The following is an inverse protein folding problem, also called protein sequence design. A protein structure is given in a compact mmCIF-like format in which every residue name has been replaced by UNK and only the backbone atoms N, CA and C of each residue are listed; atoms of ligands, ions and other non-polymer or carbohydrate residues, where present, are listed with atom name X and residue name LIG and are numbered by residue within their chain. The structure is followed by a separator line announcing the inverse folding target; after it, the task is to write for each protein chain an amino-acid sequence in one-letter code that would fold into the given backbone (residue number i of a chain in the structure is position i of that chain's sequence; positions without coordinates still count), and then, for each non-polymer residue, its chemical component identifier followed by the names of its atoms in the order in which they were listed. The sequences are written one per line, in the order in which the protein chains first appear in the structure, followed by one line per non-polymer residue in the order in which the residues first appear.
data_IF_230701875553
#
_entry.id   IF_230701875553
#
_cell.length_a   1.000
_cell.length_b   1.000
_cell.length_c   1.000
_cell.angle_alpha   90.00
_cell.angle_beta   90.00
_cell.angle_gamma   90.00
#
_symmetry.space_group_name_H-M   'P 1'
#
loop_
_entity.id
_entity.type
_entity.pdbx_description
1 polymer ?
#
# COMPACT_ATOMS: atom_id res chain seq x y z
N UNK A 1 25.48 2.57 -37.58
CA UNK A 1 25.04 3.00 -36.09
C UNK A 1 24.64 1.34 -35.79
N UNK A 2 26.10 0.87 -34.91
CA UNK A 2 25.83 -0.63 -34.07
C UNK A 2 24.48 -0.50 -32.97
N UNK A 3 23.55 -1.70 -32.78
CA UNK A 3 22.43 -1.64 -32.03
C UNK A 3 23.32 -1.68 -30.64
N UNK A 4 23.27 -1.24 -30.21
CA UNK A 4 23.61 -0.43 -28.76
C UNK A 4 22.50 -1.05 -27.54
N UNK A 5 21.36 -1.65 -28.31
CA UNK A 5 20.16 -2.09 -27.14
C UNK A 5 20.28 -3.50 -26.91
N UNK A 6 21.05 -4.09 -27.78
CA UNK A 6 20.68 -5.80 -27.75
C UNK A 6 21.27 -6.19 -26.38
N UNK A 7 22.29 -5.86 -25.81
CA UNK A 7 22.66 -6.45 -24.66
C UNK A 7 22.17 -5.58 -23.56
N UNK A 8 21.38 -4.33 -23.39
CA UNK A 8 20.69 -3.65 -22.47
C UNK A 8 19.23 -4.79 -22.32
N UNK A 9 18.95 -4.77 -23.40
CA UNK A 9 17.96 -5.77 -23.69
C UNK A 9 17.75 -7.01 -23.19
N UNK A 10 18.56 -7.69 -23.40
CA UNK A 10 19.21 -8.93 -22.68
C UNK A 10 19.57 -8.68 -21.50
N UNK A 11 20.11 -8.09 -21.14
CA UNK A 11 20.47 -8.00 -19.17
C UNK A 11 19.02 -7.47 -18.98
N UNK A 12 18.33 -6.44 -18.94
CA UNK A 12 16.77 -5.87 -18.75
C UNK A 12 16.19 -7.20 -18.37
N UNK A 13 16.03 -7.96 -19.79
CA UNK A 13 15.42 -9.63 -19.74
C UNK A 13 15.63 -10.53 -18.34
N UNK A 14 17.05 -10.88 -18.48
CA UNK A 14 17.27 -11.35 -18.10
C UNK A 14 17.22 -10.70 -15.90
N UNK A 15 17.11 -10.11 -15.29
CA UNK A 15 17.36 -9.17 -14.74
C UNK A 15 15.74 -9.35 -14.36
N UNK A 16 14.83 -9.09 -15.16
CA UNK A 16 13.51 -9.15 -15.14
C UNK A 16 12.69 -10.80 -14.59
N UNK A 17 13.40 -11.67 -15.69
CA UNK A 17 13.32 -13.18 -15.37
C UNK A 17 13.93 -13.41 -13.85
N UNK A 18 14.99 -13.13 -13.07
CA UNK A 18 15.58 -13.60 -11.68
C UNK A 18 14.86 -13.07 -11.11
N UNK A 19 13.56 -11.60 -11.26
CA UNK A 19 13.11 -11.05 -10.20
C UNK A 19 11.92 -11.91 -10.10
N UNK A 20 10.92 -12.08 -11.07
CA UNK A 20 10.16 -12.93 -11.09
C UNK A 20 10.22 -14.44 -10.85
N UNK A 21 11.25 -15.16 -11.26
CA UNK A 21 11.39 -16.52 -10.78
C UNK A 21 10.83 -17.06 -9.63
N UNK A 22 10.84 -16.43 -8.86
CA UNK A 22 10.39 -17.10 -7.24
C UNK A 22 9.05 -17.16 -7.44
N UNK A 23 8.65 -16.33 -7.34
CA UNK A 23 7.35 -15.93 -7.80
C UNK A 23 6.08 -16.78 -8.94
N UNK A 24 7.06 -17.00 -9.84
CA UNK A 24 6.60 -18.13 -10.73
C UNK A 24 6.47 -19.40 -10.62
N UNK A 25 7.54 -19.68 -9.35
CA UNK A 25 7.93 -20.79 -9.01
C UNK A 25 6.76 -21.37 -7.91
N UNK A 26 6.45 -20.30 -7.07
CA UNK A 26 5.18 -20.37 -5.72
C UNK A 26 3.73 -20.47 -6.35
N UNK A 27 4.05 -19.80 -7.78
CA UNK A 27 2.24 -19.51 -8.29
C UNK A 27 2.40 -20.97 -9.10
N UNK A 28 3.06 -22.07 -9.57
CA UNK A 28 3.13 -23.09 -10.08
C UNK A 28 2.81 -24.02 -8.80
N UNK A 29 3.64 -23.80 -7.90
CA UNK A 29 3.59 -24.95 -6.53
C UNK A 29 2.50 -24.79 -5.60
N UNK A 30 1.88 -23.56 -5.78
CA UNK A 30 0.13 -23.41 -5.40
C UNK A 30 -0.63 -24.40 -6.16
N UNK A 31 -0.66 -25.28 -7.30
CA UNK A 31 -1.14 -26.19 -8.37
C UNK A 31 -0.54 -27.25 -7.26
N UNK A 32 0.39 -27.76 -6.92
CA UNK A 32 0.95 -29.00 -6.35
C UNK A 32 0.24 -29.63 -5.94
N UNK A 33 0.01 -30.99 -5.81
CA UNK A 33 -0.76 -32.08 -4.84
C UNK A 33 -0.21 -32.08 -3.53
N UNK A 34 0.70 -32.11 -3.44
CA UNK A 34 2.14 -32.39 -2.42
C UNK A 34 2.23 -31.63 -1.57
N UNK A 35 2.21 -31.55 -0.40
CA UNK A 35 2.52 -30.96 1.25
C UNK A 35 4.24 -30.44 0.87
N UNK A 36 4.63 -31.49 -0.07
CA UNK A 36 6.39 -31.19 -0.05
C UNK A 36 6.82 -30.39 -1.72
N UNK A 37 7.81 -29.88 -1.13
CA UNK A 37 8.75 -29.23 -2.83
C UNK A 37 8.51 -30.53 -3.98
N UNK A 38 8.32 -31.32 -3.80
CA UNK A 38 8.03 -32.39 -4.53
C UNK A 38 6.93 -32.52 -5.89
N UNK A 39 6.94 -32.30 -6.99
CA UNK A 39 5.90 -32.31 -8.11
C UNK A 39 5.39 -33.81 -7.59
N UNK A 40 3.76 -33.70 -7.84
CA UNK A 40 3.37 -35.33 -7.39
C UNK A 40 1.70 -34.94 -8.53
N UNK A 41 1.01 -33.84 -9.51
CA UNK A 41 0.06 -33.34 -9.62
C UNK A 41 -0.71 -32.50 -9.31
N UNK A 42 -1.38 -31.93 -10.05
CA UNK A 42 -2.18 -30.81 -10.38
C UNK A 42 -3.30 -30.64 -9.37
N UNK A 43 -3.48 -29.96 -8.53
CA UNK A 43 -4.69 -29.56 -7.45
C UNK A 43 -4.71 -28.26 -7.20
N UNK A 44 -6.29 -28.15 -6.51
CA UNK A 44 -6.75 -26.99 -6.53
C UNK A 44 -7.22 -26.84 -5.10
N UNK A 45 -6.69 -28.20 -4.21
CA UNK A 45 -6.91 -28.33 -2.45
C UNK A 45 -6.82 -27.05 -1.87
N UNK A 46 -5.57 -26.51 -2.22
CA UNK A 46 -5.07 -25.90 -1.27
C UNK A 46 -5.96 -24.21 -1.07
N UNK A 47 -6.70 -24.26 -2.52
CA UNK A 47 -7.45 -22.90 -2.56
C UNK A 47 -8.89 -22.79 -2.15
N UNK A 48 -9.16 -24.21 -2.10
CA UNK A 48 -10.52 -24.52 -1.46
C UNK A 48 -10.18 -24.60 0.32
N UNK A 49 -8.82 -24.86 0.48
CA UNK A 49 -8.72 -25.01 1.56
C UNK A 49 -7.98 -24.10 2.51
N UNK A 50 -7.73 -22.99 1.79
CA UNK A 50 -7.56 -21.32 2.16
C UNK A 50 -8.83 -20.26 2.10
N UNK A 51 -9.86 -20.97 1.65
CA UNK A 51 -11.18 -19.97 1.92
C UNK A 51 -11.96 -20.58 2.54
N UNK A 52 -12.11 -22.35 2.72
CA UNK A 52 -12.24 -22.44 4.24
C UNK A 52 -11.97 -22.53 5.70
N UNK A 53 -10.81 -21.79 5.54
CA UNK A 53 -10.02 -21.94 6.96
C UNK A 53 -10.45 -19.99 7.76
N UNK A 54 -11.20 -20.16 8.59
CA UNK A 54 -12.00 -18.88 9.12
C UNK A 54 -10.76 -17.79 9.47
N UNK A 55 -9.36 -18.21 10.07
CA UNK A 55 -8.19 -17.32 10.37
C UNK A 55 -8.28 -16.63 8.86
N UNK A 56 -7.48 -17.46 8.46
CA UNK A 56 -7.14 -16.67 6.71
C UNK A 56 -8.08 -15.81 5.99
N UNK A 57 -9.69 -16.39 6.43
CA UNK A 57 -10.72 -15.48 5.69
C UNK A 57 -11.11 -14.00 6.40
N UNK A 58 -10.82 -14.40 8.00
CA UNK A 58 -10.88 -12.95 8.78
C UNK A 58 -9.88 -12.12 8.46
N UNK A 59 -8.89 -12.65 8.20
CA UNK A 59 -7.46 -11.91 8.55
C UNK A 59 -7.24 -11.14 6.95
N UNK A 60 -7.82 -11.86 6.12
CA UNK A 60 -7.77 -11.31 4.76
C UNK A 60 -8.78 -10.00 4.73
N UNK A 61 -9.89 -10.16 5.27
CA UNK A 61 -10.99 -9.00 5.34
C UNK A 61 -10.52 -7.87 6.60
N UNK A 62 -10.07 -7.96 7.42
CA UNK A 62 -8.96 -7.39 8.33
C UNK A 62 -8.18 -6.55 7.23
N UNK A 63 -7.50 -7.05 6.76
CA UNK A 63 -6.45 -6.05 6.16
C UNK A 63 -6.82 -5.44 5.14
N UNK A 64 -8.16 -5.96 4.28
CA UNK A 64 -9.12 -5.29 3.22
C UNK A 64 -9.53 -4.05 4.23
N UNK A 65 -10.05 -4.18 4.98
CA UNK A 65 -10.88 -3.21 6.08
C UNK A 65 -9.88 -2.39 6.27
N UNK A 66 -8.81 -2.54 6.97
CA UNK A 66 -7.59 -1.60 7.41
C UNK A 66 -7.33 -0.89 6.14
N UNK A 67 -7.07 -1.45 5.18
CA UNK A 67 -5.84 -1.14 4.07
C UNK A 67 -6.98 0.16 3.27
N UNK A 68 -8.45 -0.37 2.94
CA UNK A 68 -9.13 0.43 2.57
C UNK A 68 -9.59 2.37 3.60
N UNK A 69 -9.96 1.81 4.95
CA UNK A 69 -10.08 3.01 5.56
C UNK A 69 -8.70 3.88 5.54
N UNK A 70 -7.78 3.60 5.85
CA UNK A 70 -6.52 3.90 5.61
C UNK A 70 -5.87 4.62 4.79
N UNK A 71 -6.66 3.87 3.88
CA UNK A 71 -6.35 4.91 2.07
C UNK A 71 -7.12 6.06 1.88
N UNK A 72 -8.37 5.63 2.30
CA UNK A 72 -9.27 6.95 2.03
C UNK A 72 -8.95 8.20 3.18
N UNK A 73 -9.14 7.53 4.45
CA UNK A 73 -8.36 8.62 5.47
C UNK A 73 -6.72 9.31 4.96
N UNK A 74 -6.26 9.12 4.80
CA UNK A 74 -4.52 9.53 4.53
C UNK A 74 -4.78 10.05 2.97
N UNK A 75 -5.99 9.84 1.90
CA UNK A 75 -5.57 10.19 0.97
C UNK A 75 -6.22 11.21 0.69
N UNK A 76 -7.14 11.56 1.43
CA UNK A 76 -8.13 13.16 1.97
C UNK A 76 -6.88 13.66 2.52
N UNK A 77 -6.41 13.63 3.64
CA UNK A 77 -5.53 14.36 4.82
C UNK A 77 -3.99 14.38 3.80
N UNK A 78 -3.88 13.67 3.43
CA UNK A 78 -2.30 14.04 2.02
C UNK A 78 -2.43 14.80 1.31
N UNK A 79 -3.62 14.55 0.21
CA UNK A 79 -3.95 15.70 -0.59
C UNK A 79 -4.15 16.84 -0.16
N UNK A 80 -4.78 17.33 0.78
CA UNK A 80 -5.01 18.25 1.57
C UNK A 80 -3.78 19.10 1.59
N UNK A 81 -3.17 18.57 2.52
CA UNK A 81 -1.73 18.83 3.40
C UNK A 81 -0.40 18.77 1.98
N UNK A 82 -0.01 18.12 0.83
CA UNK A 82 0.22 18.56 -0.27
C UNK A 82 -0.51 19.68 -1.19
N UNK A 83 -1.14 20.25 -1.22
CA UNK A 83 -1.85 21.24 -1.40
C UNK A 83 -1.47 22.73 -0.73
N UNK A 84 -1.12 22.32 0.75
CA UNK A 84 -1.15 23.39 1.49
C UNK A 84 0.32 24.00 1.38
N UNK A 85 1.37 22.49 1.25
CA UNK A 85 2.74 22.55 1.70
C UNK A 85 3.16 23.65 -0.33
N UNK A 86 2.18 22.89 -1.22
CA UNK A 86 2.56 23.16 -2.66
C UNK A 86 2.47 25.37 -2.68
N UNK A 87 1.19 25.44 -1.94
CA UNK A 87 0.83 27.06 -1.57
C UNK A 87 2.12 27.72 -0.69
N UNK A 88 1.98 27.12 0.39
CA UNK A 88 3.13 27.79 1.50
C UNK A 88 4.79 27.69 1.31
N UNK A 89 5.19 26.22 0.06
CA UNK A 89 6.69 26.03 0.06
C UNK A 89 7.48 25.96 1.68
N UNK A 90 6.40 25.45 2.76
CA UNK A 90 6.76 24.99 4.52
C UNK A 90 7.98 23.95 5.05
N UNK A 91 9.47 24.80 4.01
CA UNK A 91 10.75 23.36 4.39
C UNK A 91 10.34 22.48 5.52
N UNK A 92 10.17 23.42 6.66
CA UNK A 92 10.19 22.60 8.04
C UNK A 92 9.13 21.23 8.00
N UNK A 93 7.78 21.67 7.19
CA UNK A 93 6.93 20.65 7.44
C UNK A 93 6.90 19.75 6.45
N UNK A 94 7.32 20.00 4.85
CA UNK A 94 8.10 19.05 4.08
C UNK A 94 9.16 18.37 4.46
N UNK A 95 9.93 18.60 5.53
CA UNK A 95 10.97 17.70 6.33
C UNK A 95 10.55 16.81 7.43
N UNK A 96 9.76 17.44 8.02
CA UNK A 96 9.42 16.04 8.90
C UNK A 96 8.34 15.39 7.97
N UNK A 97 7.88 15.08 7.27
CA UNK A 97 6.96 14.13 5.97
C UNK A 97 8.30 13.68 5.59
N UNK A 98 9.37 13.80 5.08
CA UNK A 98 10.55 13.09 4.83
C UNK A 98 11.14 12.47 5.51
N UNK A 99 11.27 12.66 6.80
CA UNK A 99 11.79 12.31 8.38
C UNK A 99 10.76 10.96 8.62
N UNK A 100 9.76 10.69 8.13
CA UNK A 100 8.73 9.46 8.16
C UNK A 100 8.57 8.86 7.29
N UNK A 101 9.39 9.02 6.18
CA UNK A 101 9.48 7.99 5.01
C UNK A 101 11.35 7.13 5.33
N UNK A 102 12.01 8.05 5.82
CA UNK A 102 13.58 7.61 6.50
C UNK A 102 13.47 6.86 7.39
N UNK A 103 12.88 7.12 8.97
CA UNK A 103 12.82 6.19 9.80
C UNK A 103 12.27 4.95 9.78
N UNK A 104 13.04 4.11 10.28
CA UNK A 104 13.01 2.34 9.92
C UNK A 104 11.27 2.10 10.64
N UNK A 105 11.16 1.22 9.67
CA UNK A 105 9.50 0.39 10.03
C UNK A 105 9.23 -0.07 11.77
N UNK A 106 10.43 -0.78 12.37
CA UNK A 106 10.22 -0.94 13.17
C UNK A 106 9.90 0.08 14.32
N UNK A 107 11.10 1.22 14.24
CA UNK A 107 11.06 1.98 15.00
C UNK A 107 9.58 2.77 15.34
N UNK A 108 9.41 3.00 13.62
CA UNK A 108 8.00 3.55 14.25
C UNK A 108 7.02 2.84 14.80
N UNK A 109 6.96 1.69 14.60
CA UNK A 109 5.85 0.75 15.60
C UNK A 109 6.02 0.86 16.74
N UNK A 110 7.33 0.54 17.52
CA UNK A 110 7.44 0.59 18.49
C UNK A 110 7.39 2.04 19.03
N UNK A 111 7.27 3.11 18.50
CA UNK A 111 7.03 4.74 19.13
C UNK A 111 5.43 4.89 18.89
N UNK A 112 5.16 4.30 18.17
CA UNK A 112 3.18 4.28 18.08
C UNK A 112 3.06 3.40 19.55
N UNK A 113 3.01 2.01 19.36
CA UNK A 113 2.71 1.49 20.48
C UNK A 113 3.06 1.86 22.19
N UNK A 114 4.27 2.52 21.96
CA UNK A 114 4.60 3.01 23.52
C UNK A 114 3.83 4.45 23.04
N UNK A 115 3.44 5.04 22.36
CA UNK A 115 2.68 6.28 22.25
C UNK A 115 0.91 6.00 22.66
N UNK A 116 0.63 4.52 22.03
CA UNK A 116 -0.87 3.97 22.32
C UNK A 116 -0.93 3.80 23.98
N UNK A 117 0.25 2.99 24.20
CA UNK A 117 -0.09 2.49 25.42
C UNK A 117 -0.38 3.80 26.70
N UNK A 118 0.78 4.50 26.42
CA UNK A 118 0.63 5.67 27.13
C UNK A 118 -1.08 6.85 27.16
N UNK A 119 -0.93 6.93 25.94
CA UNK A 119 -2.83 7.55 26.30
C UNK A 119 -3.33 6.52 26.37
N UNK A 120 -3.69 5.21 26.29
CA UNK A 120 -4.97 4.45 26.62
C UNK A 120 -4.84 4.16 27.76
N UNK A 121 -3.85 4.41 28.78
CA UNK A 121 -3.79 4.04 30.04
C UNK A 121 -5.07 5.45 30.62
N UNK A 122 -4.31 6.33 30.00
CA UNK A 122 -5.98 6.93 30.42
C UNK A 122 -6.99 7.25 30.06
N UNK A 123 -7.17 6.30 28.69
CA UNK A 123 -8.93 6.38 28.51
C UNK A 123 -9.20 5.08 28.36
N UNK A 124 -8.16 4.04 28.69
CA UNK A 124 -8.91 2.91 28.84
C UNK A 124 -9.16 1.97 27.74
N UNK A 125 -8.59 1.95 26.37
CA UNK A 125 -9.11 1.55 25.57
C UNK A 125 -7.77 0.44 25.42
N UNK A 126 -7.53 -0.43 24.60
CA UNK A 126 -7.17 -1.79 24.20
C UNK A 126 -6.77 -1.07 22.64
N UNK A 127 -5.42 -1.63 22.68
CA UNK A 127 -4.89 -2.22 20.78
C UNK A 127 -6.34 -2.71 20.59
N UNK A 128 -6.10 -2.69 19.15
CA UNK A 128 -7.48 -3.30 18.30
C UNK A 128 -7.43 -2.80 16.65
N UNK A 129 -7.81 -2.97 16.47
CA UNK A 129 -8.13 -2.72 14.83
C UNK A 129 -7.92 -0.96 14.53
N UNK A 130 -8.36 -0.20 15.37
CA UNK A 130 -8.34 1.38 15.54
C UNK A 130 -6.89 1.34 15.68
N UNK A 131 -6.19 0.90 16.45
CA UNK A 131 -4.91 1.41 16.38
C UNK A 131 -4.00 0.90 15.16
N UNK A 132 -4.26 0.15 14.41
CA UNK A 132 -3.17 -0.74 13.09
C UNK A 132 -4.05 0.41 12.21
N UNK A 133 -5.64 1.05 11.85
CA UNK A 133 -5.98 1.88 10.96
C UNK A 133 -5.20 3.56 11.16
N UNK A 134 -5.02 3.81 12.36
CA UNK A 134 -4.78 4.68 13.17
C UNK A 134 -2.77 5.24 13.08
N UNK A 135 -2.31 4.10 13.11
CA UNK A 135 -0.77 3.77 12.79
C UNK A 135 -0.75 3.92 11.09
N UNK A 136 -1.84 2.88 10.08
CA UNK A 136 -1.63 3.08 9.29
C UNK A 136 -2.07 4.74 8.23
N UNK A 137 -2.84 5.36 8.65
CA UNK A 137 -3.02 6.69 8.70
C UNK A 137 -2.15 7.25 8.47
N UNK A 138 -1.40 7.34 10.13
CA UNK A 138 -0.16 8.18 9.92
C UNK A 138 0.80 7.75 9.17
N UNK A 139 1.69 7.12 8.66
CA UNK A 139 2.83 6.87 7.59
C UNK A 139 1.99 7.01 6.09
N UNK A 140 0.97 6.58 5.77
CA UNK A 140 -0.03 6.86 4.40
C UNK A 140 0.29 8.00 4.22
N UNK A 141 -0.10 8.70 5.25
CA UNK A 141 -0.45 10.72 4.56
C UNK A 141 1.09 10.83 4.35
N UNK A 142 2.05 10.26 4.43
CA UNK A 142 3.59 10.82 4.06
C UNK A 142 3.60 10.21 2.50
N UNK A 143 3.12 9.21 1.99
CA UNK A 143 3.41 8.87 0.37
C UNK A 143 2.28 9.56 0.04
N UNK A 144 1.27 9.66 0.43
CA UNK A 144 0.19 10.50 -0.21
C UNK A 144 0.76 11.63 -0.40
N UNK A 145 1.14 13.02 0.15
CA UNK A 145 1.97 14.03 0.41
C UNK A 145 2.82 14.17 -0.97
N UNK A 146 3.74 13.09 -0.31
CA UNK A 146 5.29 12.90 -1.70
C UNK A 146 4.54 13.13 -3.47
N UNK A 147 3.74 11.83 -3.42
CA UNK A 147 3.00 11.83 -4.75
C UNK A 147 2.43 12.57 -5.29
N UNK A 148 1.21 13.38 -4.73
CA UNK A 148 0.40 14.39 -5.07
C UNK A 148 1.29 15.28 -5.04
N UNK A 149 2.53 16.03 -4.23
CA UNK A 149 3.01 17.19 -4.49
C UNK A 149 3.87 17.06 -5.97
N UNK A 150 4.59 15.66 -6.49
CA UNK A 150 4.91 15.68 -7.44
C UNK A 150 4.13 15.99 -8.68
N UNK A 151 2.81 15.72 -8.89
CA UNK A 151 1.71 15.84 -9.23
C UNK A 151 1.46 17.60 -9.48
N UNK A 152 1.00 18.36 -8.16
CA UNK A 152 1.23 19.61 -8.25
C UNK A 152 2.52 20.34 -9.17
N UNK A 153 3.42 19.86 -8.98
CA UNK A 153 4.64 20.58 -9.59
C UNK A 153 4.61 20.21 -10.96
N UNK A 154 3.53 19.62 -11.82
CA UNK A 154 3.46 19.48 -13.18
C UNK A 154 2.45 20.07 -13.61
N UNK A 155 1.57 20.78 -12.82
CA UNK A 155 0.14 21.68 -13.03
C UNK A 155 0.52 23.04 -13.04
N UNK A 156 -0.01 23.46 -14.26
CA UNK A 156 0.19 25.27 -14.46
C UNK A 156 -0.42 25.70 -13.15
N UNK A 157 0.08 26.73 -12.14
CA UNK A 157 -0.34 27.19 -11.20
C UNK A 157 -0.80 28.33 -12.07
N UNK A 158 -0.92 29.42 -13.22
CA UNK A 158 -1.64 30.33 -13.76
C UNK A 158 -3.26 29.81 -13.66
N UNK A 159 -3.42 28.97 -13.75
CA UNK A 159 -5.12 28.48 -14.54
C UNK A 159 -5.66 28.36 -13.10
N UNK A 160 -5.18 28.52 -11.70
CA UNK A 160 -5.51 28.81 -10.29
C UNK A 160 -5.93 29.95 -10.16
N UNK A 161 -4.54 30.88 -10.22
CA UNK A 161 -4.95 32.50 -10.53
C UNK A 161 -5.69 32.86 -11.33
N UNK A 162 -5.89 32.79 -12.49
CA UNK A 162 -6.90 32.95 -13.42
C UNK A 162 -8.57 32.49 -12.78
N UNK A 163 -8.58 31.41 -12.24
CA UNK A 163 -9.41 31.18 -11.42
C UNK A 163 -9.94 32.14 -10.54
N UNK A 164 -9.25 32.69 -9.58
CA UNK A 164 -9.04 33.72 -8.35
C UNK A 164 -9.60 34.84 -9.11
N UNK A 165 -9.02 35.51 -9.92
CA UNK A 165 -9.19 36.73 -10.86
C UNK A 165 -10.79 36.72 -11.13
N UNK A 166 -11.29 35.48 -12.09
CA UNK A 166 -12.52 35.81 -12.21
C UNK A 166 -13.64 35.51 -11.09
N UNK A 167 -13.25 35.83 -9.86
CA UNK A 167 -14.15 35.67 -8.44
C UNK A 167 -14.09 34.21 -7.65
N UNK A 168 -13.24 33.44 -8.08
CA UNK A 168 -13.37 32.07 -7.61
C UNK A 168 -13.05 32.68 -6.14
N UNK A 169 -13.36 31.68 -4.94
CA UNK A 169 -12.65 31.55 -3.32
C UNK A 169 -11.49 30.27 -3.69
N UNK A 170 -10.44 30.34 -2.91
CA UNK A 170 -9.25 29.40 -2.58
C UNK A 170 -9.64 28.09 -2.83
N UNK A 171 -11.13 27.81 -2.09
CA UNK A 171 -11.54 26.67 -1.65
C UNK A 171 -12.34 25.98 -3.42
N UNK A 172 -12.98 26.91 -3.95
CA UNK A 172 -13.52 26.68 -5.39
C UNK A 172 -12.71 26.79 -6.46
N UNK A 173 -11.32 27.48 -6.21
CA UNK A 173 -10.18 27.03 -7.12
C UNK A 173 -9.64 26.16 -6.94
N UNK A 174 -9.32 25.10 -5.67
CA UNK A 174 -8.81 24.05 -5.89
C UNK A 174 -9.85 23.37 -5.59
N UNK A 175 -11.07 23.40 -5.41
CA UNK A 175 -11.80 21.81 -6.22
C UNK A 175 -12.30 21.85 -7.17
N UNK A 176 -12.68 23.15 -8.35
CA UNK A 176 -12.76 22.35 -9.41
C UNK A 176 -11.79 23.32 -10.81
N UNK A 177 -10.45 23.46 -10.51
CA UNK A 177 -9.50 23.80 -10.88
C UNK A 177 -8.35 22.39 -10.63
N UNK A 178 -7.76 23.12 -9.21
CA UNK A 178 -6.55 22.31 -9.12
C UNK A 178 -6.48 20.82 -9.03
N UNK A 179 -7.69 20.19 -8.18
CA UNK A 179 -8.11 19.39 -7.79
C UNK A 179 -8.75 18.14 -8.96
N UNK A 180 -9.20 18.50 -9.75
CA UNK A 180 -9.36 17.67 -11.49
C UNK A 180 -8.22 17.48 -12.26
N UNK A 181 -7.13 18.79 -12.22
CA UNK A 181 -6.02 18.55 -12.61
C UNK A 181 -5.25 17.42 -11.94
N UNK A 182 -4.73 17.07 -10.87
CA UNK A 182 -4.15 16.55 -9.85
C UNK A 182 -4.94 15.27 -10.20
N UNK A 183 -5.95 14.89 -9.91
CA UNK A 183 -6.83 13.71 -10.10
C UNK A 183 -6.29 12.36 -10.02
N UNK A 184 -5.50 12.47 -11.55
CA UNK A 184 -4.61 10.92 -11.35
C UNK A 184 -3.52 10.84 -10.65
N UNK A 185 -2.82 11.72 -10.17
CA UNK A 185 -1.61 11.57 -9.33
C UNK A 185 -2.50 11.25 -7.81
N UNK A 186 -3.49 11.80 -7.47
CA UNK A 186 -4.57 11.66 -6.26
C UNK A 186 -4.77 10.01 -6.40
N UNK A 187 -4.90 9.33 -7.32
CA UNK A 187 -5.43 7.81 -7.47
C UNK A 187 -4.48 7.22 -7.05
N UNK A 188 -3.21 7.88 -8.03
CA UNK A 188 -2.01 6.93 -8.01
C UNK A 188 -1.29 7.26 -6.44
N UNK A 189 -1.55 8.13 -5.69
CA UNK A 189 -1.07 7.98 -4.45
C UNK A 189 -2.27 7.17 -3.43
N UNK A 190 -3.39 7.01 -3.52
CA UNK A 190 -4.27 6.37 -3.00
C UNK A 190 -4.18 4.94 -3.20
N UNK A 191 -3.62 4.40 -4.71
CA UNK A 191 -3.19 2.65 -4.93
C UNK A 191 -1.77 2.78 -3.97
N UNK A 192 -1.01 3.63 -4.08
CA UNK A 192 0.39 3.21 -3.30
C UNK A 192 0.18 3.22 -1.90
N UNK A 193 -0.56 4.24 -1.37
CA UNK A 193 -1.14 3.72 0.28
C UNK A 193 -2.13 2.67 0.65
N UNK A 194 -3.13 1.96 -0.39
CA UNK A 194 -3.54 0.85 -0.01
C UNK A 194 -2.39 -0.10 -0.36
N UNK A 195 -1.56 -0.12 -1.43
CA UNK A 195 -0.64 -1.40 -1.13
C UNK A 195 0.25 -1.46 -0.16
N UNK A 196 1.01 -0.50 0.40
CA UNK A 196 1.96 0.13 1.35
C UNK A 196 0.80 -0.67 2.78
N UNK A 197 -0.47 -0.06 2.99
CA UNK A 197 -0.89 -0.40 4.10
C UNK A 197 -1.77 -2.26 3.91
N UNK A 198 -1.77 -2.69 2.94
CA UNK A 198 -2.22 -3.63 2.57
C UNK A 198 -1.44 -4.79 3.09
N UNK A 199 -0.11 -4.97 2.59
CA UNK A 199 0.99 -5.53 2.69
C UNK A 199 1.99 -5.50 3.93
N UNK A 200 1.45 -4.53 5.19
CA UNK A 200 2.60 -4.10 6.02
C UNK A 200 2.13 -5.49 7.42
N UNK A 201 3.17 -5.81 7.72
CA UNK A 201 3.58 -6.68 8.77
C UNK A 201 4.17 -5.67 10.00
N UNK A 202 5.13 -5.11 9.65
CA UNK A 202 5.84 -4.84 10.78
C UNK A 202 5.58 -3.88 11.68
N UNK A 203 4.73 -2.76 11.33
CA UNK A 203 3.75 -1.89 12.16
C UNK A 203 2.71 -2.43 12.69
N UNK A 204 1.44 -3.11 11.85
CA UNK A 204 0.98 -4.27 12.42
C UNK A 204 1.23 -5.44 13.48
N UNK A 205 1.79 -5.61 13.44
CA UNK A 205 2.48 -6.74 14.73
C UNK A 205 2.99 -6.03 15.60
N UNK A 206 3.03 -5.40 15.88
CA UNK A 206 3.20 -4.03 17.48
C UNK A 206 2.22 -3.42 17.82
N UNK A 207 1.32 -2.78 16.76
CA UNK A 207 0.09 -1.97 17.59
C UNK A 207 -1.06 -2.87 17.21
N UNK A 208 -1.33 -3.73 16.66
CA UNK A 208 -2.31 -5.15 16.64
C UNK A 208 -2.56 -4.84 17.90
N UNK A 209 -4.23 -5.75 18.74
CA UNK A 209 -4.92 -6.09 19.38
C UNK A 209 -5.50 -7.45 19.24
N UNK A 210 -6.52 -7.74 20.19
CA UNK A 210 -7.40 -8.76 20.20
C UNK A 210 -8.03 -8.82 18.90
N UNK A 211 -8.66 -10.03 18.15
CA UNK A 211 -9.33 -9.81 16.67
C UNK A 211 -8.71 -8.90 15.72
N UNK A 212 -7.64 -8.10 15.67
CA UNK A 212 -6.82 -7.48 14.71
C UNK A 212 -6.00 -8.13 13.82
N UNK A 213 -5.64 -8.91 13.71
CA UNK A 213 -4.57 -9.99 12.81
C UNK A 213 -5.05 -9.77 11.43
N UNK A 214 -3.93 -9.45 10.69
CA UNK A 214 -3.85 -9.26 9.60
C UNK A 214 -3.57 -10.51 8.81
N UNK A 215 -4.17 -10.34 7.26
CA UNK A 215 -3.37 -11.31 6.49
C UNK A 215 -1.93 -11.72 6.18
N UNK A 216 -0.55 -10.84 6.20
CA UNK A 216 0.44 -10.44 6.31
C UNK A 216 1.16 -11.23 7.45
N UNK A 217 0.63 -10.64 8.61
CA UNK A 217 0.65 -11.77 9.88
C UNK A 217 0.51 -12.89 10.22
N UNK A 218 -0.84 -13.51 9.73
CA UNK A 218 -1.26 -15.04 9.46
C UNK A 218 0.11 -15.97 8.56
N UNK A 219 -0.15 -15.28 7.34
CA UNK A 219 1.16 -15.68 6.42
C UNK A 219 2.62 -15.62 7.04
N UNK A 220 2.98 -15.22 7.46
CA UNK A 220 4.49 -14.76 8.18
C UNK A 220 4.54 -16.16 9.45
N UNK A 221 3.19 -16.36 10.25
CA UNK A 221 3.04 -17.38 11.64
C UNK A 221 3.58 -18.62 10.94
N UNK A 222 2.64 -18.72 9.59
CA UNK A 222 2.68 -20.01 8.79
C UNK A 222 4.09 -20.16 8.29
N UNK A 223 4.42 -19.15 7.56
CA UNK A 223 5.57 -19.25 7.12
C UNK A 223 6.97 -19.85 7.72
N UNK A 224 6.86 -18.87 8.92
CA UNK A 224 7.98 -19.75 10.18
C UNK A 224 7.93 -20.96 10.86
N UNK A 225 6.56 -22.06 10.17
CA UNK A 225 6.50 -23.64 10.50
C UNK A 225 6.35 -24.05 9.63
N UNK A 226 7.34 -23.87 8.71
CA UNK A 226 7.67 -24.41 7.40
C UNK A 226 6.73 -24.60 6.14
N UNK A 227 7.44 -25.09 5.16
CA UNK A 227 6.46 -25.03 4.24
C UNK A 227 5.32 -25.08 4.37
N UNK A 228 3.67 -24.19 4.06
CA UNK A 228 2.60 -24.55 3.98
C UNK A 228 2.22 -24.23 2.60
N UNK A 229 1.62 -25.20 1.16
CA UNK A 229 1.32 -24.83 0.62
C UNK A 229 -0.28 -24.09 0.30
N UNK A 230 -0.74 -23.68 1.54
CA UNK A 230 -1.65 -22.82 1.17
C UNK A 230 -1.10 -21.70 1.44
N UNK A 231 0.02 -21.32 1.43
CA UNK A 231 0.96 -19.77 1.85
C UNK A 231 1.19 -19.84 0.11
N UNK A 232 1.70 -21.04 -0.58
CA UNK A 232 1.51 -20.52 -2.16
C UNK A 232 0.06 -20.42 -2.51
N UNK A 233 -0.99 -21.16 -2.18
CA UNK A 233 -2.18 -20.48 -2.77
C UNK A 233 -2.72 -19.46 -2.52
N UNK A 234 -2.25 -18.44 -0.97
CA UNK A 234 -2.56 -17.29 -0.82
C UNK A 234 -2.55 -16.63 -1.64
N UNK A 235 -0.39 -16.53 -1.51
CA UNK A 235 0.57 -15.68 -2.41
C UNK A 235 -0.10 -15.36 -4.13
N UNK A 236 -0.25 -17.08 -4.57
CA UNK A 236 -1.01 -16.76 -5.93
C UNK A 236 -2.10 -15.71 -6.05
N UNK A 237 -2.98 -15.88 -5.15
CA UNK A 237 -4.55 -15.37 -5.27
C UNK A 237 -3.95 -13.88 -4.94
N UNK A 238 -3.11 -13.04 -4.37
CA UNK A 238 -2.92 -11.86 -4.12
C UNK A 238 -1.99 -10.89 -5.29
N UNK A 239 -0.97 -12.13 -6.05
CA UNK A 239 -0.53 -11.85 -7.10
C UNK A 239 -1.54 -12.10 -8.32
N UNK A 240 -2.58 -12.35 -8.38
CA UNK A 240 -3.34 -12.24 -9.43
C UNK A 240 -4.34 -11.33 -9.42
N UNK A 241 -4.35 -10.99 -7.85
CA UNK A 241 -5.52 -9.97 -7.23
C UNK A 241 -5.13 -8.29 -8.17
N UNK A 242 -3.52 -8.52 -7.28
CA UNK A 242 -3.04 -6.62 -7.11
C UNK A 242 -2.49 -6.53 -8.95
N UNK A 243 -2.48 -7.90 -9.60
CA UNK A 243 -2.03 -7.64 -11.11
C UNK A 243 -3.04 -7.24 -11.74
N UNK A 244 -4.30 -7.70 -11.07
CA UNK A 244 -5.50 -7.40 -12.19
C UNK A 244 -6.38 -6.07 -11.62
N UNK A 245 -6.18 -5.51 -10.60
CA UNK A 245 -6.18 -3.68 -10.14
C UNK A 245 -5.35 -3.27 -11.20
N UNK A 246 -3.77 -3.58 -10.96
CA UNK A 246 -3.13 -2.58 -11.76
C UNK A 246 -3.42 -2.54 -13.17
N UNK A 247 -3.42 -3.94 -13.99
CA UNK A 247 -4.08 -4.08 -15.44
C UNK A 247 -5.22 -3.23 -15.42
N UNK A 248 -6.00 -2.90 -14.79
CA UNK A 248 -7.63 -2.50 -15.06
C UNK A 248 -7.07 -0.92 -14.90
N UNK A 249 -6.76 -0.58 -13.60
CA UNK A 249 -6.25 0.70 -13.83
C UNK A 249 -5.65 1.41 -14.90
N UNK A 250 -4.55 0.62 -15.10
CA UNK A 250 -3.80 1.26 -16.55
C UNK A 250 -4.51 1.13 -17.77
N UNK A 251 -5.37 0.91 -18.52
CA UNK A 251 -6.54 0.86 -19.05
C UNK A 251 -7.34 1.83 -19.04
N UNK A 252 -7.78 2.34 -17.36
CA UNK A 252 -8.79 3.34 -17.25
C UNK A 252 -7.70 4.85 -17.35
N UNK A 253 -6.45 4.61 -17.60
CA UNK A 253 -5.75 6.20 -17.74
C UNK A 253 -5.35 6.15 -18.85
N UNK A 254 -5.00 5.09 -20.00
CA UNK A 254 -5.27 5.15 -21.30
C UNK A 254 -6.74 5.39 -22.13
N UNK A 255 -7.75 5.54 -21.58
CA UNK A 255 -8.62 5.95 -22.12
C UNK A 255 -9.42 7.19 -21.81
#
# INVERSE_FOLDING_TARGET
MKPRGTGLAIYAVGAYLFLHLPLLILSIFSFNSSRFTVWEGFSLRWYSGALHDTQLTESALNSLIIAVVATLVSTVIGTLCAYGLWKRNSRPLAGSLYLSLVTPEIVTGISLLAFYQWIFRFLRVQLGMHTVILAHVSFSIAYVVIVVIARLRTVDATLEEAALDLGANEWQAFRFVTLPAILPGVIAAALLAFTVSFDDYVITSLVAGVDSETLPMVIYAIARRGVNPVVNAISALIVIGFGTIVMISERLQRA
#
